data_IF_651091185830
#
_entry.id   IF_651091185830
#
_cell.length_a   1.000
_cell.length_b   1.000
_cell.length_c   1.000
_cell.angle_alpha   90.00
_cell.angle_beta   90.00
_cell.angle_gamma   90.00
#
_symmetry.space_group_name_H-M   'P 1'
#
loop_
_entity.id
_entity.type
_entity.pdbx_description
1 polymer ?
#
# COMPACT_ATOMS: atom_id res chain seq x y z
N UNK A 1 -3.94 -2.19 -28.30
CA UNK A 1 -5.49 -1.79 -28.16
C UNK A 1 -5.41 -0.29 -28.08
N UNK A 2 -6.26 0.18 -29.11
CA UNK A 2 -6.18 2.04 -29.33
C UNK A 2 -6.90 2.64 -28.11
N UNK A 3 -6.37 3.23 -27.07
CA UNK A 3 -7.14 4.17 -26.48
C UNK A 3 -7.46 5.33 -27.63
N UNK A 4 -8.73 6.07 -27.61
CA UNK A 4 -9.13 7.05 -28.36
C UNK A 4 -8.71 8.26 -28.61
N UNK A 5 -7.66 8.80 -27.27
CA UNK A 5 -7.40 10.14 -27.14
C UNK A 5 -5.60 9.63 -26.89
N UNK A 6 -5.25 11.03 -26.91
CA UNK A 6 -3.71 11.81 -26.90
C UNK A 6 -3.33 11.49 -25.93
N UNK A 7 -2.71 10.74 -24.85
CA UNK A 7 -1.81 10.65 -23.20
C UNK A 7 -0.80 10.78 -23.63
N UNK A 8 0.39 11.39 -22.43
CA UNK A 8 1.62 11.34 -22.64
C UNK A 8 2.43 10.10 -22.72
N UNK A 9 1.58 9.55 -22.06
CA UNK A 9 2.89 8.10 -22.68
C UNK A 9 1.41 6.98 -23.15
N UNK A 10 1.96 6.35 -24.07
CA UNK A 10 1.42 5.31 -25.07
C UNK A 10 0.62 4.42 -24.31
N UNK A 11 -0.51 3.94 -24.75
CA UNK A 11 -0.86 2.91 -23.62
C UNK A 11 -0.37 1.47 -24.03
N UNK A 12 0.57 1.03 -25.37
CA UNK A 12 1.20 -0.36 -25.32
C UNK A 12 2.79 -0.01 -24.06
N UNK A 13 3.26 1.09 -24.24
CA UNK A 13 4.08 0.78 -22.85
C UNK A 13 3.66 1.00 -21.85
N UNK A 14 2.27 1.56 -21.24
CA UNK A 14 1.79 1.47 -19.93
C UNK A 14 1.48 -0.43 -19.79
N UNK A 15 1.02 -0.92 -20.52
CA UNK A 15 0.85 -2.48 -20.51
C UNK A 15 1.51 -3.26 -20.25
N UNK A 16 3.28 -2.61 -20.76
CA UNK A 16 4.17 -3.41 -21.00
C UNK A 16 4.69 -3.63 -19.32
N UNK A 17 4.77 -2.57 -18.58
CA UNK A 17 4.74 -2.16 -17.41
C UNK A 17 3.62 -2.34 -16.64
N UNK A 18 2.03 -2.51 -16.44
CA UNK A 18 1.59 -3.29 -15.89
C UNK A 18 1.65 -3.64 -14.89
N UNK A 19 2.50 -4.78 -15.19
CA UNK A 19 2.29 -6.52 -14.20
C UNK A 19 3.27 -5.63 -12.54
N UNK A 20 4.36 -4.86 -13.48
CA UNK A 20 5.20 -4.03 -12.49
C UNK A 20 5.08 -3.49 -11.48
N UNK A 21 3.94 -2.16 -11.96
CA UNK A 21 3.11 -1.78 -11.48
C UNK A 21 2.54 -2.02 -10.58
N UNK A 22 1.67 -3.25 -10.70
CA UNK A 22 0.51 -4.07 -9.77
C UNK A 22 1.86 -4.81 -8.87
N UNK A 23 2.82 -4.98 -8.58
CA UNK A 23 3.64 -5.81 -7.85
C UNK A 23 4.67 -4.78 -7.13
N UNK A 24 4.35 -3.20 -7.41
CA UNK A 24 4.86 -2.63 -6.45
C UNK A 24 6.83 -2.34 -7.03
N UNK A 25 6.79 -2.78 -8.57
CA UNK A 25 8.20 -2.85 -8.81
C UNK A 25 8.64 -1.74 -9.37
N UNK A 26 7.87 -0.97 -9.63
CA UNK A 26 8.45 0.38 -10.47
C UNK A 26 9.45 1.26 -8.78
N UNK A 27 9.72 2.52 -9.66
CA UNK A 27 10.22 3.53 -9.04
C UNK A 27 8.98 4.69 -9.03
N UNK A 28 9.24 5.56 -7.95
CA UNK A 28 8.24 6.37 -7.60
C UNK A 28 7.44 6.83 -8.60
N UNK A 29 8.73 7.27 -9.39
CA UNK A 29 7.79 8.49 -10.78
C UNK A 29 7.63 8.21 -12.20
N UNK A 30 8.04 6.38 -12.57
CA UNK A 30 7.17 5.41 -13.17
C UNK A 30 5.98 5.06 -12.65
N UNK A 31 5.69 4.98 -11.16
CA UNK A 31 4.32 4.97 -10.45
C UNK A 31 3.54 6.03 -10.49
N UNK A 32 4.10 6.94 -10.80
CA UNK A 32 3.04 8.19 -10.68
C UNK A 32 2.55 7.97 -12.03
N UNK A 33 3.63 8.46 -13.16
CA UNK A 33 3.31 8.33 -14.27
C UNK A 33 2.34 7.24 -15.31
N UNK A 34 2.10 5.83 -14.37
CA UNK A 34 1.14 4.76 -14.88
C UNK A 34 0.17 5.03 -14.26
N UNK A 35 0.31 5.61 -12.71
CA UNK A 35 -1.35 6.23 -12.14
C UNK A 35 -1.92 7.11 -13.07
N UNK A 36 -1.41 8.29 -13.20
CA UNK A 36 -2.14 9.06 -14.25
C UNK A 36 -2.89 8.72 -15.11
N UNK A 37 -1.65 8.28 -15.96
CA UNK A 37 -2.25 6.98 -17.21
C UNK A 37 -3.33 6.46 -17.20
N UNK A 38 -3.55 6.09 -15.70
CA UNK A 38 -4.61 4.97 -15.77
C UNK A 38 -5.99 5.90 -15.51
N UNK A 39 -6.07 7.23 -14.70
CA UNK A 39 -6.82 8.28 -14.43
C UNK A 39 -7.33 8.76 -15.87
N UNK A 40 -6.82 8.48 -16.72
CA UNK A 40 -7.39 9.64 -17.31
C UNK A 40 -7.39 8.47 -19.22
N UNK A 41 -7.19 6.87 -18.76
CA UNK A 41 -7.59 5.98 -19.82
C UNK A 41 -8.29 5.10 -19.28
N UNK A 42 -9.54 5.29 -19.75
CA UNK A 42 -10.41 4.34 -19.13
C UNK A 42 -10.02 2.96 -19.66
N UNK A 43 -9.59 2.35 -21.08
CA UNK A 43 -9.38 1.33 -21.58
C UNK A 43 -8.47 0.31 -20.64
N UNK A 44 -7.31 1.44 -20.68
CA UNK A 44 -6.11 0.87 -19.28
C UNK A 44 -6.39 0.59 -18.50
N UNK A 45 -6.97 1.02 -17.80
CA UNK A 45 -7.84 1.35 -16.30
C UNK A 45 -8.70 -0.07 -16.22
N UNK A 46 -9.70 -0.62 -17.56
CA UNK A 46 -10.42 -1.87 -17.44
C UNK A 46 -9.11 -3.17 -17.20
N UNK A 47 -8.17 -2.73 -18.18
CA UNK A 47 -6.95 -4.17 -18.15
C UNK A 47 -6.15 -4.07 -16.79
N UNK A 48 -6.00 -2.91 -16.20
CA UNK A 48 -5.46 -3.17 -14.67
C UNK A 48 -6.36 -3.73 -13.84
N UNK A 49 -7.66 -3.05 -13.84
CA UNK A 49 -8.93 -3.86 -13.04
C UNK A 49 -8.58 -5.38 -13.03
N UNK A 50 -8.69 -5.90 -14.08
CA UNK A 50 -8.90 -7.30 -14.95
C UNK A 50 -7.52 -8.05 -13.77
N UNK A 51 -6.28 -7.70 -14.48
CA UNK A 51 -5.48 -8.27 -13.74
C UNK A 51 -5.27 -8.29 -12.37
N UNK A 52 -5.90 -7.15 -11.62
CA UNK A 52 -5.99 -7.40 -10.00
C UNK A 52 -6.79 -8.15 -9.35
N UNK A 53 -7.89 -8.50 -10.60
CA UNK A 53 -9.10 -9.46 -10.51
C UNK A 53 -8.58 -10.79 -10.23
N UNK A 54 -7.77 -11.26 -11.46
CA UNK A 54 -6.85 -12.63 -11.97
C UNK A 54 -5.66 -12.49 -10.33
N UNK A 55 -5.14 -11.36 -9.69
CA UNK A 55 -3.70 -11.71 -8.65
C UNK A 55 -4.58 -12.06 -7.43
N UNK A 56 -5.49 -11.53 -7.66
CA UNK A 56 -6.52 -11.63 -5.93
C UNK A 56 -7.07 -12.98 -6.07
N UNK A 57 -7.84 -13.54 -7.12
CA UNK A 57 -7.96 -14.87 -7.50
C UNK A 57 -7.04 -15.64 -7.50
N UNK A 58 -5.78 -15.69 -8.02
CA UNK A 58 -4.87 -16.70 -7.64
C UNK A 58 -4.03 -16.52 -5.85
N UNK A 59 -4.35 -15.26 -5.36
CA UNK A 59 -3.85 -15.05 -3.89
C UNK A 59 -4.65 -16.18 -3.36
N UNK A 60 -5.52 -16.19 -3.23
CA UNK A 60 -6.96 -17.02 -2.63
C UNK A 60 -6.47 -18.34 -2.67
N UNK A 61 -6.59 -18.74 -3.92
CA UNK A 61 -6.61 -20.19 -4.28
C UNK A 61 -5.47 -20.78 -4.09
N UNK A 62 -4.38 -20.12 -3.84
CA UNK A 62 -2.84 -20.50 -3.97
C UNK A 62 -2.46 -20.00 -2.70
N UNK A 63 -2.67 -19.49 -1.35
CA UNK A 63 -2.84 -18.95 -0.63
C UNK A 63 -2.26 -20.72 0.50
N UNK A 64 -0.58 -20.82 0.89
CA UNK A 64 -0.86 -21.74 1.72
C UNK A 64 -0.45 -21.35 3.32
N UNK A 65 -0.42 -21.70 4.34
CA UNK A 65 -0.08 -21.80 5.90
C UNK A 65 1.66 -21.81 6.30
N UNK A 66 1.81 -20.19 6.01
CA UNK A 66 3.51 -20.48 6.45
C UNK A 66 3.41 -21.34 7.80
N UNK A 67 4.51 -22.31 7.71
CA UNK A 67 4.82 -23.00 9.14
C UNK A 67 4.90 -21.83 10.61
N UNK A 68 4.72 -22.58 11.97
CA UNK A 68 4.64 -21.56 12.79
C UNK A 68 5.77 -20.99 12.68
N UNK A 69 7.25 -22.11 12.85
CA UNK A 69 8.94 -21.79 13.59
C UNK A 69 8.87 -19.98 12.11
N UNK A 70 8.42 -20.01 11.02
CA UNK A 70 8.63 -19.47 10.04
C UNK A 70 8.11 -17.77 10.76
N UNK A 71 6.40 -17.72 11.10
CA UNK A 71 5.80 -16.70 11.47
C UNK A 71 6.78 -16.13 12.81
N UNK A 72 6.83 -17.29 13.99
CA UNK A 72 7.57 -17.02 15.19
C UNK A 72 9.04 -16.07 15.00
N UNK A 73 9.51 -16.68 14.11
CA UNK A 73 10.93 -16.11 13.81
C UNK A 73 10.57 -14.81 13.38
N UNK A 74 9.30 -14.48 12.17
CA UNK A 74 9.33 -13.21 11.96
C UNK A 74 8.97 -12.19 13.14
N UNK A 75 7.75 -12.80 13.68
CA UNK A 75 7.58 -11.64 15.07
C UNK A 75 8.59 -11.38 15.67
N UNK A 76 9.36 -12.48 15.83
CA UNK A 76 10.67 -12.09 16.75
C UNK A 76 11.39 -10.81 16.27
N UNK A 77 11.87 -10.80 14.77
CA UNK A 77 12.58 -9.81 14.38
C UNK A 77 11.94 -8.92 14.60
N UNK A 78 10.81 -8.91 13.99
CA UNK A 78 9.62 -7.52 14.06
C UNK A 78 9.90 -7.19 15.55
N UNK A 79 9.24 -7.67 16.59
CA UNK A 79 9.66 -6.60 17.44
C UNK A 79 11.26 -6.27 17.82
N UNK A 80 12.33 -6.93 17.74
CA UNK A 80 13.32 -6.78 17.71
C UNK A 80 13.72 -5.01 16.57
N UNK A 81 13.20 -5.09 15.39
CA UNK A 81 13.34 -4.21 14.58
C UNK A 81 12.32 -3.20 15.09
N UNK A 82 11.33 -3.05 15.29
CA UNK A 82 10.38 -1.82 15.89
C UNK A 82 10.55 -1.30 17.21
N UNK A 83 11.47 -2.11 18.16
CA UNK A 83 11.94 -1.58 19.53
C UNK A 83 13.02 -0.43 19.56
N UNK A 84 13.56 0.07 18.07
CA UNK A 84 14.74 0.78 18.00
C UNK A 84 13.98 2.28 17.39
N UNK A 85 12.92 1.88 17.17
CA UNK A 85 12.23 3.09 15.85
C UNK A 85 11.03 3.89 16.98
N UNK A 86 10.50 3.59 18.13
CA UNK A 86 9.80 4.47 18.71
C UNK A 86 10.62 4.80 20.21
N UNK A 87 10.76 5.73 19.82
CA UNK A 87 10.98 6.73 21.37
C UNK A 87 9.89 7.33 21.18
N UNK A 88 8.89 6.77 21.98
CA UNK A 88 7.44 7.17 22.53
C UNK A 88 8.14 8.58 23.64
N UNK A 89 7.86 9.91 23.04
CA UNK A 89 8.43 10.26 23.56
C UNK A 89 7.22 10.91 24.58
N UNK A 90 7.49 10.33 26.15
CA UNK A 90 6.54 10.54 26.88
C UNK A 90 6.85 12.39 26.83
N UNK A 91 5.31 12.94 27.20
CA UNK A 91 4.84 14.17 27.15
C UNK A 91 5.59 14.69 28.24
N UNK A 92 6.38 15.37 28.67
CA UNK A 92 7.56 16.06 29.84
C UNK A 92 6.60 16.99 29.90
N UNK A 93 5.52 16.32 30.83
CA UNK A 93 4.67 17.55 32.36
C UNK A 93 5.47 18.58 32.20
N UNK A 94 5.32 19.85 31.45
CA UNK A 94 6.36 20.97 32.14
C UNK A 94 5.04 21.75 32.93
N UNK A 95 5.92 22.01 34.58
CA UNK A 95 4.90 22.63 35.57
C UNK A 95 3.99 23.92 34.62
N UNK A 96 3.07 23.64 34.41
CA UNK A 96 2.29 24.89 33.91
C UNK A 96 1.46 25.14 32.59
N UNK A 97 1.72 24.16 31.81
CA UNK A 97 1.27 23.61 30.97
C UNK A 97 -0.82 23.26 31.02
N UNK A 98 -1.47 23.50 30.14
CA UNK A 98 -3.24 23.40 29.72
C UNK A 98 -3.04 22.02 29.86
N UNK A 99 -3.89 21.72 30.98
CA UNK A 99 -4.55 20.93 31.47
C UNK A 99 -5.21 19.92 30.10
N UNK A 100 -4.65 17.93 30.28
CA UNK A 100 -4.75 17.51 29.43
C UNK A 100 -6.28 17.29 29.25
N UNK A 101 -6.86 16.94 27.92
CA UNK A 101 -7.81 17.00 27.56
C UNK A 101 -9.28 15.31 28.21
N UNK A 102 -9.86 15.74 28.80
CA UNK A 102 -10.92 14.60 29.93
C UNK A 102 -12.22 13.96 28.77
N UNK A 103 -12.26 13.25 28.82
CA UNK A 103 -13.64 12.23 27.63
C UNK A 103 -14.53 12.56 28.86
N UNK A 104 -15.59 12.82 28.61
CA UNK A 104 -16.59 13.16 29.33
C UNK A 104 -17.13 11.85 30.17
N UNK A 105 -17.75 12.62 31.02
CA UNK A 105 -18.36 10.80 32.21
C UNK A 105 -19.52 10.05 31.23
N UNK A 106 -18.86 8.81 30.47
CA UNK A 106 -20.28 7.95 30.35
C UNK A 106 -21.67 8.01 30.85
N UNK A 107 -22.70 8.58 30.12
CA UNK A 107 -24.01 8.36 31.05
C UNK A 107 -24.18 7.23 31.45
N UNK A 108 -24.54 6.64 31.94
CA UNK A 108 -25.75 5.12 32.32
C UNK A 108 -26.54 5.61 31.41
#
# INVERSE_FOLDING_TARGET
MSCGNHHDRHCDDVLVELYRFIDHELDEASATEIQQHLDECGPCLREHELDMIVQRLVARSCADRAPETLRDRVRLTLHQVVQLDIQVDRPQAQPGGPLPWRPPPRSL
#
